data_IF_213219389501
#
_entry.id   IF_213219389501
#
_cell.length_a   1.000
_cell.length_b   1.000
_cell.length_c   1.000
_cell.angle_alpha   90.00
_cell.angle_beta   90.00
_cell.angle_gamma   90.00
#
_symmetry.space_group_name_H-M   'P 1'
#
loop_
_entity.id
_entity.type
_entity.pdbx_description
1 polymer ?
#
# COMPACT_ATOMS: atom_id res chain seq x y z
N UNK A 1 30.96 31.77 51.62
CA UNK A 1 29.72 32.07 50.88
C UNK A 1 29.99 32.13 49.04
N UNK A 2 29.99 31.10 48.56
CA UNK A 2 30.16 30.85 47.22
C UNK A 2 29.13 29.95 46.51
N UNK A 3 27.86 30.62 46.18
CA UNK A 3 26.57 29.66 45.38
C UNK A 3 27.24 29.51 43.63
N UNK A 4 27.70 28.20 43.46
CA UNK A 4 27.48 27.64 42.45
C UNK A 4 25.52 27.46 41.95
N UNK A 5 25.65 28.36 40.50
CA UNK A 5 24.27 27.64 40.41
C UNK A 5 24.45 27.09 38.56
N UNK A 6 23.93 25.93 39.39
CA UNK A 6 23.82 24.55 37.94
C UNK A 6 23.04 24.98 36.94
N UNK A 7 23.17 25.61 36.04
CA UNK A 7 22.31 25.55 34.59
C UNK A 7 21.99 24.52 34.32
N UNK A 8 21.25 23.22 34.48
CA UNK A 8 20.84 22.60 34.15
C UNK A 8 19.57 22.97 32.55
N UNK A 9 20.10 22.66 31.07
CA UNK A 9 20.26 22.65 29.96
C UNK A 9 19.06 21.31 29.38
N UNK A 10 18.45 21.39 29.15
CA UNK A 10 16.77 20.27 29.32
C UNK A 10 17.15 20.38 27.63
N UNK A 11 18.26 19.08 26.92
CA UNK A 11 17.33 19.17 25.45
C UNK A 11 16.37 18.57 25.19
N UNK A 12 15.34 19.09 25.01
CA UNK A 12 14.40 18.31 24.99
C UNK A 12 14.11 17.62 23.32
N UNK A 13 14.70 16.41 23.66
CA UNK A 13 14.74 15.61 22.42
C UNK A 13 13.00 15.77 21.82
N UNK A 14 12.56 16.19 20.58
CA UNK A 14 11.15 16.30 20.51
C UNK A 14 11.71 14.94 20.04
N UNK A 15 10.72 13.69 19.85
CA UNK A 15 10.00 12.58 19.84
C UNK A 15 9.33 12.88 18.34
N UNK A 16 9.88 13.07 17.71
CA UNK A 16 9.04 13.29 15.75
C UNK A 16 8.51 11.98 16.07
N UNK A 17 7.16 12.20 15.84
CA UNK A 17 6.08 11.06 15.48
C UNK A 17 6.39 10.83 14.26
N UNK A 18 6.90 9.27 13.92
CA UNK A 18 7.01 8.79 12.91
C UNK A 18 5.39 8.95 11.94
N UNK A 19 6.05 9.82 10.95
CA UNK A 19 5.63 9.82 9.91
C UNK A 19 4.69 8.23 9.47
N UNK A 20 3.59 7.76 9.49
CA UNK A 20 2.84 6.52 8.54
C UNK A 20 4.01 6.34 7.63
N UNK A 21 4.30 5.19 7.10
CA UNK A 21 4.70 4.85 5.93
C UNK A 21 4.51 4.23 4.75
N UNK A 22 3.95 4.31 3.92
CA UNK A 22 3.27 3.53 2.70
C UNK A 22 4.11 2.05 2.37
N UNK A 23 3.81 1.06 2.69
CA UNK A 23 4.60 -0.09 2.91
C UNK A 23 4.18 -0.96 1.89
N UNK A 24 5.23 -1.64 0.70
CA UNK A 24 4.63 -2.24 0.36
C UNK A 24 3.50 -2.25 -1.24
N UNK A 25 3.75 -0.43 -1.74
CA UNK A 25 2.98 -0.45 -3.04
C UNK A 25 3.77 -1.35 -3.90
N UNK A 26 3.20 -2.80 -4.49
CA UNK A 26 3.49 -3.60 -5.83
C UNK A 26 2.58 -3.05 -7.19
N UNK A 27 3.13 -2.73 -7.90
CA UNK A 27 2.64 -2.61 -9.43
C UNK A 27 2.74 -3.81 -10.15
N UNK A 28 1.37 -4.53 -10.26
CA UNK A 28 1.48 -5.51 -11.57
C UNK A 28 0.87 -4.94 -13.04
N UNK A 29 1.34 -5.48 -13.99
CA UNK A 29 1.07 -4.80 -15.27
C UNK A 29 0.60 -5.91 -15.98
N UNK A 30 -0.50 -6.61 -16.74
CA UNK A 30 -0.97 -7.76 -17.25
C UNK A 30 -1.80 -7.07 -18.67
N UNK A 31 -0.95 -6.63 -19.74
CA UNK A 31 -1.20 -6.44 -21.26
C UNK A 31 -1.61 -7.56 -22.01
N UNK A 32 -2.29 -7.60 -22.79
CA UNK A 32 -3.24 -8.46 -23.78
C UNK A 32 -1.95 -9.44 -24.39
N UNK A 33 -0.97 -8.57 -24.80
CA UNK A 33 0.55 -9.31 -25.34
C UNK A 33 1.43 -8.81 -24.74
N UNK A 34 2.27 -9.26 -25.25
CA UNK A 34 4.04 -8.52 -24.86
C UNK A 34 4.21 -7.33 -25.26
N UNK A 35 3.82 -6.32 -24.07
CA UNK A 35 4.39 -4.80 -24.28
C UNK A 35 5.51 -4.36 -23.53
N UNK A 36 5.84 -3.53 -24.11
CA UNK A 36 6.98 -2.22 -23.40
C UNK A 36 5.81 -1.45 -22.61
N UNK A 37 6.12 -1.19 -21.43
CA UNK A 37 5.54 -0.56 -20.69
C UNK A 37 6.28 0.71 -19.78
N UNK A 38 6.18 2.06 -19.62
CA UNK A 38 6.46 2.94 -19.01
C UNK A 38 5.86 3.20 -18.12
N UNK A 39 6.42 3.12 -16.99
CA UNK A 39 5.63 3.62 -15.36
C UNK A 39 6.17 4.68 -15.04
N UNK A 40 5.77 6.05 -14.63
CA UNK A 40 6.07 7.15 -13.95
C UNK A 40 5.54 7.10 -12.84
N UNK A 41 6.42 7.14 -11.46
CA UNK A 41 6.35 7.18 -10.02
C UNK A 41 5.98 9.20 -9.66
N UNK A 42 5.47 9.66 -9.06
CA UNK A 42 5.05 10.60 -8.33
C UNK A 42 4.50 10.16 -6.95
N UNK A 43 5.18 10.06 -6.30
CA UNK A 43 4.96 9.65 -4.70
C UNK A 43 4.41 11.02 -3.46
N UNK A 44 3.66 11.63 -3.06
CA UNK A 44 3.13 12.65 -2.34
C UNK A 44 4.32 12.08 -1.06
N UNK A 45 5.04 13.21 -0.81
CA UNK A 45 6.38 13.00 0.35
C UNK A 45 7.30 12.37 -0.04
N UNK A 46 7.62 11.85 -1.34
CA UNK A 46 9.30 11.10 -1.99
C UNK A 46 9.13 9.52 -1.71
N UNK A 47 10.04 9.21 -2.75
CA UNK A 47 10.09 7.65 -2.86
C UNK A 47 11.97 7.39 -1.33
N UNK A 48 11.09 6.56 -0.65
CA UNK A 48 12.42 5.86 0.58
C UNK A 48 13.14 4.76 -0.24
N UNK A 49 12.32 4.17 -0.92
CA UNK A 49 13.00 3.16 -1.64
C UNK A 49 12.25 2.61 -2.71
N UNK A 50 12.72 1.93 -4.19
CA UNK A 50 12.15 1.40 -5.63
C UNK A 50 12.83 0.23 -5.73
N UNK A 51 12.27 -0.81 -6.26
CA UNK A 51 12.70 -1.91 -6.90
C UNK A 51 12.01 -2.60 -8.08
N UNK A 52 12.89 -3.02 -9.39
CA UNK A 52 13.74 -2.25 -9.82
C UNK A 52 14.14 -0.53 -9.80
N UNK A 53 15.71 0.01 -9.47
CA UNK A 53 15.95 1.24 -9.35
C UNK A 53 14.81 2.09 -10.60
N UNK A 54 14.50 3.20 -10.08
CA UNK A 54 13.94 3.99 -11.12
C UNK A 54 14.83 4.91 -11.68
N UNK A 55 14.60 5.22 -12.92
CA UNK A 55 15.97 6.18 -13.82
C UNK A 55 14.78 6.72 -13.98
N UNK A 56 15.17 8.38 -13.74
CA UNK A 56 14.22 9.75 -13.91
C UNK A 56 12.86 9.56 -13.42
N UNK A 57 12.90 9.09 -12.74
CA UNK A 57 11.59 9.14 -12.07
C UNK A 57 10.33 7.66 -12.34
N UNK A 58 11.23 7.08 -13.54
CA UNK A 58 10.40 5.98 -13.99
C UNK A 58 11.23 5.03 -14.24
N UNK A 59 9.98 3.75 -14.45
CA UNK A 59 10.44 2.34 -14.63
C UNK A 59 9.90 1.90 -16.10
N UNK A 60 10.69 1.28 -16.64
CA UNK A 60 10.95 0.53 -18.12
C UNK A 60 10.69 -0.48 -18.26
N UNK A 61 9.60 -1.70 -18.86
CA UNK A 61 9.84 -3.26 -18.74
C UNK A 61 9.32 -3.55 -19.84
N UNK A 62 9.56 -4.47 -20.52
CA UNK A 62 8.49 -5.08 -21.32
C UNK A 62 7.72 -6.34 -20.75
N UNK A 63 6.67 -6.05 -20.02
CA UNK A 63 5.22 -6.98 -19.36
C UNK A 63 4.69 -7.64 -20.45
N UNK A 64 4.23 -8.95 -20.08
CA UNK A 64 3.89 -10.12 -20.47
C UNK A 64 2.62 -10.27 -19.47
N UNK A 65 1.61 -11.36 -20.59
CA UNK A 65 -0.35 -11.46 -19.95
C UNK A 65 0.39 -11.79 -19.00
N UNK A 66 1.02 -12.80 -18.41
CA UNK A 66 1.01 -13.51 -17.45
C UNK A 66 1.76 -12.33 -15.84
N UNK A 67 2.22 -11.15 -16.26
CA UNK A 67 2.66 -10.17 -15.38
C UNK A 67 3.57 -10.39 -15.20
N UNK A 68 4.64 -11.16 -15.91
CA UNK A 68 6.22 -11.10 -15.70
C UNK A 68 6.70 -9.90 -16.30
N UNK A 69 7.88 -9.01 -15.69
CA UNK A 69 8.21 -7.66 -16.46
C UNK A 69 9.46 -8.09 -16.49
N UNK A 70 10.43 -7.72 -17.80
CA UNK A 70 11.33 -7.61 -18.37
C UNK A 70 12.35 -6.27 -18.23
N UNK A 71 13.38 -6.07 -17.66
CA UNK A 71 14.54 -4.91 -17.61
C UNK A 71 14.88 -4.58 -19.21
N UNK A 72 15.59 -4.24 -19.45
CA UNK A 72 16.25 -3.82 -20.60
C UNK A 72 17.67 -4.73 -20.46
N UNK A 73 17.80 -5.21 -19.58
CA UNK A 73 18.95 -6.27 -19.19
C UNK A 73 18.81 -7.83 -19.17
N UNK A 74 17.50 -8.05 -19.63
CA UNK A 74 16.78 -9.11 -19.25
C UNK A 74 16.70 -10.02 -18.30
N UNK A 75 16.40 -9.12 -17.19
CA UNK A 75 16.51 -9.67 -15.33
C UNK A 75 14.90 -9.36 -16.09
N UNK A 76 14.06 -10.30 -14.84
CA UNK A 76 12.82 -10.53 -14.85
C UNK A 76 12.03 -10.33 -13.15
N UNK A 77 11.11 -9.64 -13.22
CA UNK A 77 10.40 -9.41 -11.97
C UNK A 77 9.00 -9.88 -11.49
N UNK A 78 8.92 -10.06 -10.80
CA UNK A 78 7.10 -10.20 -10.32
C UNK A 78 6.19 -9.26 -10.31
N UNK A 79 6.67 -8.25 -10.46
CA UNK A 79 5.79 -6.76 -10.28
C UNK A 79 7.23 -5.51 -10.30
N UNK A 80 6.48 -4.22 -10.13
CA UNK A 80 7.42 -3.37 -9.78
C UNK A 80 6.98 -3.20 -7.89
N UNK A 81 8.27 -2.41 -7.79
CA UNK A 81 8.07 -2.28 -5.94
C UNK A 81 8.65 -0.62 -5.06
N UNK A 82 7.58 0.30 -4.38
CA UNK A 82 8.03 1.02 -3.98
C UNK A 82 7.65 1.37 -2.67
N UNK A 83 8.52 2.03 -1.94
CA UNK A 83 7.99 2.58 -0.83
C UNK A 83 8.15 4.03 0.01
N UNK A 84 7.78 4.34 0.73
CA UNK A 84 7.77 6.38 0.99
C UNK A 84 7.08 6.53 2.31
N UNK A 85 7.67 7.62 2.84
CA UNK A 85 6.27 8.49 3.50
C UNK A 85 4.86 8.29 2.93
N UNK A 86 3.89 7.98 4.10
CA UNK A 86 2.28 8.38 3.82
C UNK A 86 1.84 9.62 4.36
N UNK A 87 1.18 10.24 3.56
CA UNK A 87 0.66 11.42 3.97
C UNK A 87 -0.61 11.07 3.75
N UNK A 88 -1.45 10.05 3.75
CA UNK A 88 -2.49 9.66 3.47
C UNK A 88 -3.20 9.23 4.52
N UNK A 89 -4.26 10.11 5.03
CA UNK A 89 -4.95 10.05 6.61
C UNK A 89 -6.67 9.79 5.54
N UNK A 90 -6.80 8.35 6.74
CA UNK A 90 -8.19 7.65 6.23
C UNK A 90 -9.02 7.48 6.75
N UNK A 91 -10.41 7.91 6.54
CA UNK A 91 -11.82 8.23 7.16
C UNK A 91 -12.08 6.29 7.86
N UNK A 92 -11.29 6.51 9.02
CA UNK A 92 -11.40 5.19 10.02
C UNK A 92 -13.27 5.23 10.60
N UNK A 93 -13.84 5.73 10.37
CA UNK A 93 -15.06 5.98 10.61
C UNK A 93 -15.66 4.58 9.73
N UNK A 94 -15.25 4.20 8.94
CA UNK A 94 -15.59 3.10 7.96
C UNK A 94 -14.78 1.98 8.12
N UNK A 95 -14.95 0.64 8.29
CA UNK A 95 -14.15 -0.13 8.14
C UNK A 95 -14.39 -1.37 8.31
N UNK A 96 -13.72 -2.30 8.84
CA UNK A 96 -13.79 -3.90 9.59
C UNK A 96 -12.86 -4.06 10.73
N UNK A 97 -13.62 -4.26 12.38
CA UNK A 97 -13.15 -4.95 13.54
C UNK A 97 -12.70 -5.90 12.92
N UNK A 98 -11.66 -6.56 13.32
CA UNK A 98 -11.40 -7.92 13.08
C UNK A 98 -10.37 -8.60 13.94
N UNK A 99 -10.90 -9.92 14.48
CA UNK A 99 -9.91 -10.49 15.88
C UNK A 99 -8.78 -11.12 14.66
N UNK A 100 -7.36 -11.55 15.08
CA UNK A 100 -6.77 -12.33 14.69
C UNK A 100 -6.88 -13.10 14.24
N UNK A 101 -7.57 -14.03 14.73
CA UNK A 101 -7.96 -15.42 14.08
C UNK A 101 -8.86 -15.21 12.94
N UNK A 102 -9.24 -13.88 12.58
CA UNK A 102 -10.28 -13.85 11.34
C UNK A 102 -9.31 -12.71 9.94
N UNK A 103 -8.30 -12.79 10.68
CA UNK A 103 -7.57 -11.80 9.97
C UNK A 103 -7.70 -12.20 8.65
N UNK A 104 -6.87 -13.75 8.09
CA UNK A 104 -6.85 -14.19 7.26
C UNK A 104 -7.91 -14.56 6.09
N UNK A 105 -9.60 -14.81 6.68
CA UNK A 105 -10.22 -15.07 6.17
C UNK A 105 -11.20 -14.09 5.31
N UNK A 106 -10.96 -13.03 6.55
CA UNK A 106 -11.52 -11.57 6.37
C UNK A 106 -10.91 -10.72 4.89
N UNK A 107 -9.27 -10.82 4.69
CA UNK A 107 -8.65 -10.24 3.51
C UNK A 107 -8.98 -11.33 2.26
N UNK A 108 -8.72 -12.50 2.38
CA UNK A 108 -9.16 -13.28 1.20
C UNK A 108 -10.71 -12.75 0.41
N UNK A 109 -11.83 -12.10 1.75
CA UNK A 109 -13.29 -12.24 1.02
C UNK A 109 -13.17 -10.75 0.05
N UNK A 110 -12.20 -10.12 0.99
CA UNK A 110 -12.65 -8.51 0.87
C UNK A 110 -11.60 -8.27 -0.24
N UNK A 111 -10.23 -8.70 -0.35
CA UNK A 111 -9.24 -8.49 -1.63
C UNK A 111 -10.28 -9.00 -2.77
N UNK A 112 -10.84 -10.03 -2.95
CA UNK A 112 -11.28 -10.47 -4.13
C UNK A 112 -13.12 -9.65 -4.50
N UNK A 113 -13.67 -8.92 -3.24
CA UNK A 113 -14.11 -8.02 -3.75
C UNK A 113 -13.95 -6.76 -4.18
N UNK A 114 -12.30 -6.18 -3.93
CA UNK A 114 -11.77 -5.29 -4.44
C UNK A 114 -11.26 -5.73 -5.68
N UNK A 115 -11.18 -7.14 -6.17
CA UNK A 115 -11.14 -7.18 -7.71
C UNK A 115 -9.69 -7.71 -7.64
N UNK A 116 -8.79 -8.02 -6.69
CA UNK A 116 -7.54 -8.89 -6.59
C UNK A 116 -8.06 -10.30 -7.08
N UNK A 117 -6.91 -10.80 -8.12
CA UNK A 117 -6.84 -12.57 -7.98
C UNK A 117 -6.47 -12.81 -6.90
N UNK A 118 -6.31 -14.38 -7.00
CA UNK A 118 -5.76 -14.80 -6.16
C UNK A 118 -3.93 -14.92 -5.51
N UNK A 119 -3.56 -14.82 -6.92
CA UNK A 119 -2.03 -14.51 -7.12
C UNK A 119 -1.37 -13.06 -6.23
N UNK A 120 -2.18 -12.38 -6.58
CA UNK A 120 -1.79 -10.42 -5.85
C UNK A 120 -2.40 -10.95 -4.74
N UNK A 121 -3.97 -11.34 -3.94
CA UNK A 121 -4.19 -11.59 -2.95
C UNK A 121 -3.16 -12.09 -1.86
N UNK A 122 -2.46 -13.69 -2.31
CA UNK A 122 -1.40 -14.19 -1.87
C UNK A 122 -0.31 -13.63 -1.50
N UNK A 123 0.25 -12.61 -2.20
CA UNK A 123 0.87 -11.51 -1.85
C UNK A 123 1.34 -11.00 -0.61
N UNK A 124 -0.05 -9.66 -1.02
CA UNK A 124 -0.70 -9.45 -0.08
C UNK A 124 -0.91 -9.65 1.51
N UNK A 125 -1.54 -10.83 1.70
CA UNK A 125 -2.09 -11.73 2.75
C UNK A 125 -0.66 -11.90 3.40
N UNK A 126 0.65 -12.63 2.57
CA UNK A 126 1.75 -13.42 3.27
C UNK A 126 2.29 -11.74 4.01
N UNK A 127 2.24 -10.64 3.29
CA UNK A 127 2.40 -9.60 4.17
C UNK A 127 2.14 -8.75 5.27
N UNK A 128 1.17 -8.48 5.14
CA UNK A 128 0.01 -8.07 5.87
C UNK A 128 -0.35 -8.84 7.33
N UNK A 129 -1.27 -10.09 6.86
CA UNK A 129 -1.75 -10.90 8.03
C UNK A 129 -0.81 -11.05 8.72
N UNK A 130 0.21 -11.48 9.03
CA UNK A 130 1.15 -11.32 10.45
C UNK A 130 1.50 -10.05 11.29
N UNK A 131 0.89 -9.24 10.40
CA UNK A 131 1.40 -8.01 11.04
C UNK A 131 0.04 -7.39 12.13
N UNK A 132 -1.06 -7.75 11.06
CA UNK A 132 -2.66 -7.68 11.68
C UNK A 132 -2.79 -8.72 12.66
N UNK A 133 -2.43 -9.72 12.65
CA UNK A 133 -2.45 -10.93 13.76
C UNK A 133 -1.53 -10.75 14.68
N UNK A 134 -0.60 -9.85 14.87
CA UNK A 134 0.00 -9.70 15.78
C UNK A 134 -0.95 -9.32 16.89
N UNK A 135 -1.69 -8.17 16.53
CA UNK A 135 -2.49 -7.41 17.76
C UNK A 135 -4.13 -8.27 18.07
N UNK A 136 -4.61 -8.66 19.28
CA UNK A 136 -6.05 -8.98 19.05
C UNK A 136 -6.96 -8.82 18.39
N UNK A 137 -7.05 -7.49 18.21
CA UNK A 137 -7.93 -7.12 17.43
C UNK A 137 -7.45 -5.94 16.56
N UNK A 138 -8.00 -5.95 15.65
CA UNK A 138 -7.55 -4.53 14.51
C UNK A 138 -9.15 -3.69 13.70
N UNK A 139 -8.64 -2.77 13.51
CA UNK A 139 -9.41 -1.86 12.89
C UNK A 139 -8.76 -2.02 11.37
N UNK A 140 -9.58 -1.98 10.15
CA UNK A 140 -8.81 -2.19 8.92
C UNK A 140 -9.65 -1.48 8.35
N UNK A 141 -9.35 -0.34 7.16
CA UNK A 141 -10.27 0.51 6.25
C UNK A 141 -9.25 0.12 4.79
N UNK A 142 -9.79 -0.07 4.25
CA UNK A 142 -10.00 0.07 3.06
C UNK A 142 -10.02 1.95 1.87
N UNK A 143 -8.68 2.04 1.58
CA UNK A 143 -9.01 3.31 0.52
C UNK A 143 -9.25 2.75 -1.06
N UNK A 144 -9.80 3.50 -1.82
CA UNK A 144 -10.13 3.33 -2.97
C UNK A 144 -9.30 4.30 -3.98
N UNK A 145 -8.94 3.79 -5.22
CA UNK A 145 -8.43 4.95 -6.34
C UNK A 145 -8.12 6.06 -5.88
N UNK A 146 -9.21 7.13 -6.12
CA UNK A 146 -9.14 8.24 -5.58
C UNK A 146 -8.21 8.88 -4.44
N UNK A 147 -8.30 8.07 -3.36
CA UNK A 147 -7.62 8.44 -2.09
C UNK A 147 -6.49 7.62 -2.36
N UNK A 148 -5.83 6.32 -3.05
CA UNK A 148 -4.56 5.92 -3.51
C UNK A 148 -4.14 7.08 -4.29
N UNK A 149 -4.32 8.13 -5.40
CA UNK A 149 -4.27 8.78 -6.28
C UNK A 149 -2.72 9.61 -5.54
N UNK A 150 -3.62 10.52 -4.72
CA UNK A 150 -3.58 11.63 -3.41
C UNK A 150 -2.35 10.75 -3.07
N UNK A 151 -2.03 9.72 -2.82
CA UNK A 151 -0.89 9.15 -2.12
C UNK A 151 -0.04 8.73 -2.78
N UNK A 152 0.32 8.35 -4.31
CA UNK A 152 1.07 8.77 -5.16
C UNK A 152 0.27 8.26 -6.53
N UNK A 153 1.02 9.47 -7.44
CA UNK A 153 0.59 9.16 -8.98
C UNK A 153 1.07 8.27 -10.03
N UNK A 154 0.34 7.55 -10.73
CA UNK A 154 1.23 6.80 -11.52
C UNK A 154 1.14 7.17 -13.13
N UNK A 155 2.26 7.56 -13.56
CA UNK A 155 1.69 7.56 -15.13
C UNK A 155 2.22 6.76 -16.26
N UNK A 156 1.42 6.14 -16.81
CA UNK A 156 1.33 4.91 -17.08
C UNK A 156 1.17 4.71 -19.01
N UNK A 157 2.63 4.61 -19.81
CA UNK A 157 2.55 4.74 -21.28
C UNK A 157 2.46 3.46 -21.90
N UNK A 158 1.94 1.88 -22.98
CA UNK A 158 0.91 2.85 -22.90
C UNK A 158 -0.77 3.07 -21.62
N UNK A 159 -1.50 3.48 -22.24
CA UNK A 159 -2.92 3.72 -20.76
C UNK A 159 -3.28 2.59 -20.84
N UNK A 160 -3.37 1.89 -19.19
CA UNK A 160 -4.44 0.71 -19.13
C UNK A 160 -5.70 0.87 -19.28
N UNK A 161 -6.38 0.08 -19.74
CA UNK A 161 -7.89 -0.09 -20.04
C UNK A 161 -8.35 -0.30 -18.69
N UNK A 162 -7.68 -0.78 -17.36
CA UNK A 162 -8.24 -1.33 -15.86
C UNK A 162 -7.27 -1.22 -15.23
N UNK A 163 -7.84 0.18 -14.21
CA UNK A 163 -7.21 0.22 -13.01
C UNK A 163 -7.77 -0.49 -11.66
N UNK A 164 -6.49 -0.73 -10.90
CA UNK A 164 -7.10 -1.56 -9.57
C UNK A 164 -6.09 -1.32 -8.67
N UNK A 165 -6.46 -0.21 -7.89
CA UNK A 165 -5.75 0.64 -6.78
C UNK A 165 -6.29 0.49 -5.44
N UNK A 166 -5.39 -0.46 -4.56
CA UNK A 166 -5.81 -0.85 -3.35
C UNK A 166 -4.81 -0.35 -2.46
N UNK A 167 -5.26 -0.03 -1.15
CA UNK A 167 -4.54 0.71 0.19
C UNK A 167 -5.40 0.56 0.96
N UNK A 168 -4.25 -0.74 2.22
CA UNK A 168 -4.98 -0.64 3.22
C UNK A 168 -4.25 0.41 4.73
N UNK A 169 -5.01 0.59 5.58
CA UNK A 169 -4.83 2.04 6.59
C UNK A 169 -5.38 0.73 7.85
N UNK A 170 -4.62 0.26 8.65
CA UNK A 170 -5.14 -0.42 9.81
C UNK A 170 -4.11 0.37 11.17
N UNK A 171 -5.01 0.11 12.40
CA UNK A 171 -4.68 0.27 13.41
C UNK A 171 -5.40 -0.53 14.67
N UNK A 172 -4.18 -1.22 15.83
CA UNK A 172 -4.39 -2.08 17.10
C UNK A 172 -5.91 -1.28 17.35
N UNK A 173 -7.17 -2.21 18.24
CA UNK A 173 -8.03 -1.85 19.01
C UNK A 173 -7.80 -2.10 20.40
N UNK A 174 -8.13 -1.60 21.18
CA UNK A 174 -8.17 -1.44 22.67
C UNK A 174 -9.54 -2.51 23.01
N UNK A 175 -10.36 -1.73 23.08
CA UNK A 175 -11.97 -1.41 23.27
C UNK A 175 -12.55 -1.58 22.30
N UNK A 176 -13.09 -2.86 21.80
CA UNK A 176 -13.54 -3.24 20.16
C UNK A 176 -14.89 -2.85 20.31
N UNK A 177 -15.60 -2.57 21.80
CA UNK A 177 -16.70 -2.56 21.90
C UNK A 177 -17.29 -0.96 21.87
N UNK A 178 -15.94 -0.36 21.93
CA UNK A 178 -16.66 1.40 21.99
C UNK A 178 -16.28 1.66 20.08
N UNK A 179 -15.59 0.76 19.54
CA UNK A 179 -15.45 1.57 18.53
C UNK A 179 -16.58 1.13 17.34
N UNK A 180 -17.15 2.57 16.80
CA UNK A 180 -18.19 2.72 16.12
C UNK A 180 -17.92 2.58 15.04
N UNK A 181 -18.07 1.89 13.47
CA UNK A 181 -17.35 1.69 12.26
C UNK A 181 -18.14 1.43 11.36
N UNK A 182 -18.57 2.05 10.23
CA UNK A 182 -19.53 1.66 9.09
C UNK A 182 -18.88 0.48 8.09
N UNK A 183 -19.71 -0.58 8.02
CA UNK A 183 -19.30 -1.45 6.97
C UNK A 183 -18.94 -1.03 6.06
N UNK A 184 -17.70 -1.20 5.20
CA UNK A 184 -17.23 -0.95 3.87
C UNK A 184 -18.11 -1.74 3.03
N UNK A 185 -18.35 -1.16 1.45
CA UNK A 185 -18.68 -2.48 0.47
C UNK A 185 -18.17 -1.82 -0.63
N UNK A 186 -17.66 -2.95 -1.96
CA UNK A 186 -17.05 -2.91 -3.03
C UNK A 186 -17.95 -3.12 -4.07
N UNK A 187 -17.30 -2.49 -4.94
CA UNK A 187 -18.28 -3.22 -6.41
C UNK A 187 -16.94 -3.52 -7.31
N UNK A 188 -16.78 -5.02 -7.41
CA UNK A 188 -15.53 -5.80 -7.78
C UNK A 188 -15.19 -5.00 -9.31
N UNK A 189 -14.09 -3.85 -9.68
CA UNK A 189 -13.63 -4.04 -10.80
C UNK A 189 -13.69 -4.94 -11.92
N UNK A 190 -14.50 -4.70 -13.26
CA UNK A 190 -13.87 -4.90 -14.31
C UNK A 190 -12.65 -5.11 -14.35
N UNK A 191 -11.85 -6.60 -15.44
CA UNK A 191 -10.54 -6.68 -15.82
C UNK A 191 -10.78 -6.64 -17.09
N UNK A 192 -10.32 -5.84 -17.96
CA UNK A 192 -10.76 -5.66 -19.37
C UNK A 192 -8.94 -5.03 -20.28
N UNK A 193 -8.75 -5.86 -21.21
CA UNK A 193 -7.88 -5.08 -22.14
C UNK A 193 -5.89 -5.09 -20.64
N UNK A 194 -5.52 -3.90 -20.67
CA UNK A 194 -4.70 -4.00 -20.34
C UNK A 194 -4.54 -3.32 -18.87
N UNK A 195 -4.40 -4.96 -18.24
CA UNK A 195 -4.93 -4.36 -16.62
C UNK A 195 -3.64 -4.12 -15.56
N UNK A 196 -3.57 -2.79 -15.10
CA UNK A 196 -2.80 -2.36 -13.97
C UNK A 196 -3.45 -2.55 -12.79
N UNK A 197 -2.74 -3.54 -11.88
CA UNK A 197 -2.82 -3.76 -10.28
C UNK A 197 -2.48 -2.82 -9.45
N UNK A 198 -2.47 -1.97 -8.29
CA UNK A 198 -1.15 -2.01 -7.07
C UNK A 198 -2.26 -2.28 -6.03
N UNK A 199 -1.47 -2.91 -5.09
CA UNK A 199 -1.86 -2.21 -3.45
C UNK A 199 -1.01 -2.28 -2.91
N UNK A 200 -1.43 -1.55 -1.68
CA UNK A 200 -0.38 -1.67 -0.53
C UNK A 200 -0.87 -1.16 0.72
N UNK A 201 -0.23 -0.60 1.65
CA UNK A 201 -0.72 -0.30 3.23
C UNK A 201 -0.18 0.39 3.73
N UNK A 202 -0.48 1.30 4.97
CA UNK A 202 0.10 1.68 6.33
C UNK A 202 -0.71 0.96 7.62
N UNK A 203 0.42 1.17 8.55
CA UNK A 203 -0.33 0.96 9.45
C UNK A 203 -0.25 2.48 10.22
N UNK A 204 -1.02 2.50 11.07
CA UNK A 204 -1.46 4.19 11.73
C UNK A 204 -1.33 3.62 13.45
N UNK A 205 -0.88 4.87 13.91
CA UNK A 205 -0.37 5.07 15.22
C UNK A 205 -1.86 4.78 16.27
#
# INVERSE_FOLDING_TARGET
>A
MAVVALVAVGILVGTREEEPTALKPVVYLYPERTTTVTVGLTAHGGVSFAYPALRDGRWQVDAEPDGTLTDARGRQYPSLFWEGPSALVPDMSTGSVVRAEAVVPFLERTLAELGLTDREAAEFITFWAPRLSAEPVVLIHFDTEAAVEALAELDVDPVPDSVIRVFMSYRPVEDPDAVQVRPQTFTTPDRHGFVLVEWGGQQLP
#
